data_IF_003579652463
#
_entry.id   IF_003579652463
#
_cell.length_a   1.000
_cell.length_b   1.000
_cell.length_c   1.000
_cell.angle_alpha   90.00
_cell.angle_beta   90.00
_cell.angle_gamma   90.00
#
_symmetry.space_group_name_H-M   'P 1'
#
loop_
_entity.id
_entity.type
_entity.pdbx_description
1 polymer ?
#
# COMPACT_ATOMS: atom_id res chain seq x y z
N UNK A 1 -7.29 4.71 -9.34
CA UNK A 1 -5.89 3.85 -9.32
C UNK A 1 -6.09 2.19 -8.86
N UNK A 2 -5.35 1.45 -9.93
CA UNK A 2 -5.25 -0.25 -8.70
C UNK A 2 -3.96 -0.02 -8.39
N UNK A 3 -3.82 -1.26 -6.79
CA UNK A 3 -2.69 -1.18 -6.69
C UNK A 3 -1.37 -2.00 -7.26
N UNK A 4 -1.31 -2.47 -8.53
CA UNK A 4 -0.65 -2.90 -9.51
C UNK A 4 0.21 -1.45 -10.06
N UNK A 5 -0.58 -0.66 -10.95
CA UNK A 5 -0.27 0.56 -11.01
C UNK A 5 0.35 1.71 -9.45
N UNK A 6 0.34 1.78 -8.46
CA UNK A 6 0.50 2.19 -7.19
C UNK A 6 1.91 1.73 -7.41
N UNK A 7 2.13 0.57 -7.81
CA UNK A 7 3.32 -0.23 -7.36
C UNK A 7 4.55 0.12 -9.04
N UNK A 8 3.33 0.08 -9.88
CA UNK A 8 4.52 0.40 -11.16
C UNK A 8 4.79 1.89 -11.08
N UNK A 9 4.30 3.28 -10.61
CA UNK A 9 4.30 4.17 -10.54
C UNK A 9 5.91 4.59 -9.33
N UNK A 10 5.62 3.95 -8.60
CA UNK A 10 6.53 4.12 -7.00
C UNK A 10 7.75 3.65 -7.24
N UNK A 11 7.84 2.27 -7.81
CA UNK A 11 9.05 1.46 -8.65
C UNK A 11 9.70 2.44 -9.84
N UNK A 12 8.77 3.46 -10.65
CA UNK A 12 9.58 4.05 -11.87
C UNK A 12 10.54 5.08 -10.85
N UNK A 13 9.47 5.44 -9.92
CA UNK A 13 10.29 6.87 -9.19
C UNK A 13 11.49 6.75 -8.65
N UNK A 14 11.73 5.66 -7.78
CA UNK A 14 12.24 5.03 -7.28
C UNK A 14 13.97 4.56 -8.13
N UNK A 15 13.48 3.95 -9.15
CA UNK A 15 14.68 3.66 -9.83
C UNK A 15 15.42 4.75 -10.61
N UNK A 16 14.56 5.72 -10.92
CA UNK A 16 15.13 7.12 -11.41
C UNK A 16 15.86 8.07 -10.53
N UNK A 17 15.82 7.93 -9.17
CA UNK A 17 16.28 8.18 -7.80
C UNK A 17 15.98 9.95 -7.69
N UNK A 18 14.58 10.03 -8.34
CA UNK A 18 14.09 11.23 -8.11
C UNK A 18 13.40 11.38 -7.06
N UNK A 19 12.76 10.34 -6.47
CA UNK A 19 11.86 10.27 -4.89
C UNK A 19 12.73 9.74 -3.89
N UNK A 20 12.63 10.73 -2.52
CA UNK A 20 13.24 10.87 -1.39
C UNK A 20 12.06 10.11 -0.70
N UNK A 21 10.93 11.16 -1.14
CA UNK A 21 9.81 10.93 -0.44
C UNK A 21 8.58 10.65 -0.98
N UNK A 22 7.38 9.24 -0.46
CA UNK A 22 6.00 9.03 -1.28
C UNK A 22 5.09 9.43 -0.63
N UNK A 23 4.25 10.17 -1.14
CA UNK A 23 3.03 11.01 -0.52
C UNK A 23 1.50 9.88 -1.04
N UNK A 24 0.83 8.84 -0.28
CA UNK A 24 -0.47 8.87 -0.77
C UNK A 24 -1.41 9.56 0.49
N UNK A 25 -2.23 10.10 -0.57
CA UNK A 25 -3.57 10.55 0.17
C UNK A 25 -4.73 9.94 0.09
N UNK A 26 -5.38 9.61 0.88
CA UNK A 26 -6.51 8.35 1.15
C UNK A 26 -7.79 9.32 1.34
N UNK A 27 -7.96 10.35 1.36
CA UNK A 27 -9.13 11.08 1.80
C UNK A 27 -10.35 10.64 1.13
N UNK A 28 -9.86 10.53 -0.39
CA UNK A 28 -11.05 10.17 -1.67
C UNK A 28 -11.31 8.29 -1.21
N UNK A 29 -10.86 7.51 -0.73
CA UNK A 29 -9.96 6.31 0.15
C UNK A 29 -11.11 5.74 0.74
N UNK A 30 -12.20 5.29 0.62
CA UNK A 30 -13.62 5.06 2.11
C UNK A 30 -12.86 3.91 2.88
N UNK A 31 -12.53 2.79 2.23
CA UNK A 31 -12.12 1.49 2.33
C UNK A 31 -10.60 0.97 1.99
N UNK A 32 -9.85 0.46 2.47
CA UNK A 32 -8.63 -0.07 1.85
C UNK A 32 -8.80 -1.82 1.82
N UNK A 33 -8.99 -2.57 1.09
CA UNK A 33 -8.08 -3.74 1.20
C UNK A 33 -6.70 -4.81 1.16
N UNK A 34 -6.73 -5.65 2.14
CA UNK A 34 -5.83 -6.58 2.30
C UNK A 34 -4.39 -6.30 1.32
N UNK A 35 -4.93 -6.29 -0.15
CA UNK A 35 -4.30 -6.10 -1.41
C UNK A 35 -3.65 -4.51 -1.26
N UNK A 36 -4.15 -3.94 -1.26
CA UNK A 36 -3.71 -2.70 -1.25
C UNK A 36 -2.65 -2.15 0.14
N UNK A 37 -3.60 -2.68 1.00
CA UNK A 37 -2.43 -2.56 2.18
C UNK A 37 -0.95 -3.56 2.15
N UNK A 38 -1.02 -4.73 1.90
CA UNK A 38 -0.29 -5.49 1.42
C UNK A 38 1.20 -4.83 0.17
N UNK A 39 0.73 -4.09 -0.68
CA UNK A 39 1.50 -3.46 -2.02
C UNK A 39 1.52 -2.24 -0.91
N UNK A 40 1.29 -1.05 -0.40
CA UNK A 40 2.14 -0.19 0.90
C UNK A 40 2.95 -1.25 1.50
N UNK A 41 2.30 -2.20 2.18
CA UNK A 41 3.57 -2.44 3.15
C UNK A 41 5.00 -2.67 2.16
N UNK A 42 5.10 -3.58 0.66
CA UNK A 42 6.17 -3.39 0.06
C UNK A 42 6.75 -2.57 -0.59
N UNK A 43 5.88 -1.69 -0.94
CA UNK A 43 6.63 -0.12 -1.36
C UNK A 43 7.15 0.43 -0.06
N UNK A 44 6.40 0.46 0.50
CA UNK A 44 7.64 1.36 2.27
C UNK A 44 8.91 0.51 2.31
N UNK A 45 8.87 -1.05 1.95
CA UNK A 45 9.89 -1.94 2.74
C UNK A 45 10.67 -1.58 1.70
N UNK A 46 10.61 -1.17 0.34
CA UNK A 46 11.93 -0.98 -0.83
C UNK A 46 11.99 0.58 -0.28
N UNK A 47 11.16 1.41 -0.55
CA UNK A 47 11.79 2.44 0.06
C UNK A 47 12.85 2.76 0.91
N UNK A 48 12.62 2.20 2.13
CA UNK A 48 13.24 2.00 3.29
C UNK A 48 14.85 1.49 2.97
N UNK A 49 14.59 0.97 2.35
CA UNK A 49 16.13 -0.29 1.26
C UNK A 49 16.85 1.11 0.86
N UNK A 50 16.53 2.16 0.21
CA UNK A 50 17.15 3.25 -0.41
C UNK A 50 17.13 5.08 0.37
N UNK A 51 16.93 4.56 1.65
CA UNK A 51 16.95 5.42 2.59
C UNK A 51 15.76 6.72 2.05
N UNK A 52 14.80 6.31 1.18
CA UNK A 52 13.36 7.14 1.33
C UNK A 52 12.31 6.47 2.04
N UNK A 53 11.29 7.27 1.82
CA UNK A 53 9.88 7.28 3.30
C UNK A 53 8.52 7.19 2.21
N UNK A 54 7.49 6.46 3.10
CA UNK A 54 6.16 6.36 2.30
C UNK A 54 5.25 6.96 3.52
N UNK A 55 4.84 8.03 3.20
CA UNK A 55 3.55 8.82 3.96
C UNK A 55 2.31 8.23 3.84
N UNK A 56 1.38 8.28 4.58
CA UNK A 56 0.10 8.37 4.40
C UNK A 56 -0.91 9.43 5.22
N UNK A 57 -1.72 10.24 4.38
CA UNK A 57 -2.55 11.15 4.26
C UNK A 57 -3.71 11.15 4.23
N UNK A 58 -4.78 12.00 4.65
CA UNK A 58 -5.92 11.99 4.62
C UNK A 58 -6.88 10.32 5.35
N UNK A 59 -6.14 9.83 6.46
CA UNK A 59 -6.56 8.63 6.69
C UNK A 59 -7.94 8.71 7.76
N UNK A 60 -9.08 8.17 7.01
CA UNK A 60 -10.04 8.05 8.25
C UNK A 60 -9.49 7.32 9.35
N UNK A 61 -10.48 7.04 10.59
CA UNK A 61 -10.36 6.33 11.76
C UNK A 61 -10.25 4.78 11.55
N UNK A 62 -11.13 4.81 10.28
CA UNK A 62 -10.96 3.35 10.05
C UNK A 62 -9.69 2.67 9.45
N UNK A 63 -9.35 3.37 8.68
CA UNK A 63 -8.08 3.24 7.85
C UNK A 63 -7.44 3.10 8.30
N UNK A 64 -6.93 3.93 9.75
CA UNK A 64 -5.76 4.11 10.34
C UNK A 64 -5.88 3.20 11.40
N UNK A 65 -7.20 2.66 12.03
CA UNK A 65 -6.96 1.22 12.67
C UNK A 65 -6.76 0.05 11.92
N UNK A 66 -6.92 -0.06 10.30
CA UNK A 66 -6.50 -1.07 9.72
C UNK A 66 -5.23 -1.18 9.64
N UNK A 67 -4.48 -0.11 9.17
CA UNK A 67 -2.96 0.04 9.22
C UNK A 67 -2.16 -0.55 10.47
N UNK A 68 -2.79 -0.38 11.45
CA UNK A 68 -2.18 0.02 13.11
C UNK A 68 -2.60 -1.79 13.38
N UNK A 69 -3.53 -2.34 12.91
CA UNK A 69 -3.85 -3.75 13.21
C UNK A 69 -3.02 -5.21 12.48
N UNK A 70 -2.40 -4.49 11.13
CA UNK A 70 -1.20 -5.34 10.24
C UNK A 70 -0.02 -4.57 10.77
N UNK A 71 0.28 -3.48 11.72
CA UNK A 71 1.25 -3.44 12.11
C UNK A 71 2.25 -2.48 10.72
N UNK A 72 1.50 -2.12 9.97
CA UNK A 72 1.94 -0.86 9.04
C UNK A 72 2.62 0.32 9.35
N UNK A 73 2.10 1.11 10.79
CA UNK A 73 2.37 2.10 11.62
C UNK A 73 3.67 2.02 11.65
N UNK A 74 4.49 1.13 12.07
CA UNK A 74 6.23 0.88 12.19
C UNK A 74 6.90 1.18 10.77
N UNK A 75 6.28 0.92 9.34
CA UNK A 75 6.98 1.33 8.44
C UNK A 75 6.89 2.19 7.64
N UNK A 76 4.96 2.79 7.93
CA UNK A 76 4.70 3.75 7.19
C UNK A 76 4.76 5.30 7.72
N UNK A 77 4.86 6.75 7.60
CA UNK A 77 4.58 7.89 8.33
C UNK A 77 3.24 7.95 8.06
N UNK A 78 2.41 8.15 9.29
CA UNK A 78 0.97 8.80 8.66
C UNK A 78 0.86 9.80 10.03
N UNK A 79 -0.13 10.81 9.41
CA UNK A 79 -0.72 12.01 10.26
C UNK A 79 -0.97 11.53 11.54
N UNK A 80 -0.51 12.85 12.19
CA UNK A 80 -0.81 12.48 13.95
C UNK A 80 -2.47 12.61 14.15
N UNK A 81 -2.64 11.86 15.25
CA UNK A 81 -4.41 12.23 15.50
C UNK A 81 -5.43 13.50 15.20
N UNK A 82 -4.56 14.47 15.11
CA UNK A 82 -4.81 15.67 14.57
C UNK A 82 -5.44 16.48 13.37
N UNK A 83 -4.75 14.87 12.61
CA UNK A 83 -4.32 15.54 11.16
C UNK A 83 -3.55 16.06 10.44
N UNK A 84 -2.05 16.36 11.64
CA UNK A 84 -1.06 16.82 11.11
C UNK A 84 -0.05 16.13 10.35
N UNK A 85 0.21 16.39 9.45
CA UNK A 85 1.53 16.33 8.67
C UNK A 85 3.01 16.98 8.56
N UNK A 86 3.97 16.52 8.06
CA UNK A 86 4.93 17.41 7.55
C UNK A 86 4.22 17.97 6.06
N UNK A 87 3.35 17.37 5.37
CA UNK A 87 2.84 17.82 3.95
C UNK A 87 1.57 18.78 4.36
N UNK A 88 1.05 18.91 5.40
CA UNK A 88 0.23 19.61 5.71
C UNK A 88 -0.37 20.66 5.31
N UNK A 89 0.60 21.45 4.58
CA UNK A 89 1.23 22.90 4.15
C UNK A 89 0.56 22.64 2.67
N UNK A 90 0.95 21.64 2.01
CA UNK A 90 0.83 21.54 1.04
C UNK A 90 -0.04 20.63 0.43
N UNK A 91 -0.60 19.97 1.35
CA UNK A 91 -1.36 18.63 0.31
C UNK A 91 -2.63 19.94 -0.03
N UNK A 92 -3.46 21.05 0.37
CA UNK A 92 -4.64 21.36 -0.23
C UNK A 92 -4.51 22.00 -1.87
N UNK A 93 -2.92 22.52 -2.29
CA UNK A 93 -2.54 22.73 -3.11
C UNK A 93 -2.23 21.47 -3.91
N UNK A 94 -1.85 20.50 -3.79
CA UNK A 94 -1.38 19.40 -4.22
C UNK A 94 -3.00 18.83 -4.59
N UNK A 95 -3.79 18.36 -4.10
CA UNK A 95 -5.16 18.01 -4.11
C UNK A 95 -5.77 18.73 -5.15
N UNK A 96 -5.89 19.82 -4.68
CA UNK A 96 -6.49 20.82 -6.54
C UNK A 96 -5.93 20.97 -7.48
N UNK A 97 -4.32 20.64 -7.44
CA UNK A 97 -3.48 19.61 -9.01
C UNK A 97 -3.86 18.40 -9.53
N UNK A 98 -4.84 17.81 -8.64
CA UNK A 98 -4.73 15.97 -8.82
C UNK A 98 -5.62 16.02 -9.92
N UNK A 99 -5.47 15.38 -11.12
CA UNK A 99 -6.17 15.05 -11.86
C UNK A 99 -6.62 13.68 -11.91
N UNK A 100 -8.13 13.39 -12.38
CA UNK A 100 -8.53 12.31 -12.39
C UNK A 100 -7.39 10.71 -12.82
N UNK A 101 -7.62 10.00 -12.55
CA UNK A 101 -6.69 9.32 -13.45
C UNK A 101 -7.29 8.29 -14.67
N UNK A 102 -7.49 8.60 -15.87
CA UNK A 102 -8.57 8.32 -17.09
C UNK A 102 -7.93 6.71 -17.92
N UNK A 103 -6.71 6.57 -16.96
CA UNK A 103 -6.70 5.37 -17.50
C UNK A 103 -8.13 4.07 -17.31
N UNK A 104 -7.93 3.04 -18.03
CA UNK A 104 -8.78 1.60 -17.63
C UNK A 104 -8.63 1.04 -16.21
N UNK A 105 -9.80 0.70 -15.40
CA UNK A 105 -9.76 0.14 -14.34
C UNK A 105 -9.06 -0.89 -14.64
N UNK A 106 -7.60 -1.64 -13.82
CA UNK A 106 -7.46 -2.97 -14.38
C UNK A 106 -8.47 -3.67 -13.80
N UNK A 107 -8.60 -4.88 -14.08
CA UNK A 107 -9.59 -5.91 -13.37
C UNK A 107 -9.19 -5.97 -11.65
N UNK A 108 -9.63 -7.58 -11.14
CA UNK A 108 -9.43 -7.90 -10.08
C UNK A 108 -8.00 -8.26 -10.33
N UNK A 109 -7.04 -8.21 -9.07
CA UNK A 109 -5.92 -8.23 -8.97
C UNK A 109 -5.32 -9.70 -9.28
N UNK A 110 -4.45 -10.53 -9.89
CA UNK A 110 -4.07 -11.35 -10.11
C UNK A 110 -3.80 -12.69 -8.74
N UNK A 111 -4.27 -13.64 -8.73
CA UNK A 111 -3.81 -14.59 -7.55
C UNK A 111 -2.52 -14.61 -6.94
N UNK A 112 -1.43 -14.04 -7.79
CA UNK A 112 -0.14 -14.02 -7.27
C UNK A 112 0.02 -12.75 -6.54
N UNK A 113 -0.47 -11.87 -7.36
CA UNK A 113 -0.67 -10.65 -6.71
C UNK A 113 -1.06 -9.82 -5.31
N UNK A 114 -2.30 -11.02 -5.25
CA UNK A 114 -2.73 -10.92 -4.44
C UNK A 114 -2.01 -11.76 -2.78
N UNK A 115 -1.27 -13.25 -3.30
CA UNK A 115 -0.66 -13.79 -2.27
C UNK A 115 0.89 -13.21 -1.97
N UNK A 116 1.39 -12.65 -2.92
CA UNK A 116 2.93 -11.30 -2.84
C UNK A 116 2.13 -10.74 -1.63
N UNK A 117 1.03 -9.67 -1.96
CA UNK A 117 0.34 -8.66 -0.65
C UNK A 117 0.84 -9.00 0.65
N UNK A 118 -0.63 -10.47 0.77
CA UNK A 118 -0.76 -10.96 2.15
C UNK A 118 0.84 -11.58 2.87
N UNK A 119 1.80 -12.13 1.88
CA UNK A 119 3.24 -12.45 2.57
C UNK A 119 4.09 -10.93 3.29
N UNK A 120 3.87 -10.05 2.28
CA UNK A 120 4.39 -8.88 3.16
C UNK A 120 3.65 -8.23 3.94
N UNK A 121 2.60 -8.58 4.15
CA UNK A 121 1.64 -7.83 5.77
C UNK A 121 2.26 -9.32 6.48
N UNK A 122 2.70 -10.41 6.14
CA UNK A 122 3.51 -11.33 7.44
C UNK A 122 4.50 -10.84 7.31
N UNK A 123 5.95 -10.45 6.74
CA UNK A 123 6.66 -10.00 6.78
C UNK A 123 7.02 -9.22 7.62
N UNK A 124 5.72 -7.64 8.04
CA UNK A 124 5.76 -6.52 8.62
C UNK A 124 5.66 -6.72 10.07
N UNK A 125 4.92 -7.76 10.25
CA UNK A 125 4.02 -8.73 11.55
C UNK A 125 3.62 -10.29 11.71
N UNK A 126 4.40 -10.62 12.29
CA UNK A 126 4.40 -12.25 12.56
C UNK A 126 2.71 -12.57 12.97
N UNK A 127 2.24 -11.58 13.88
CA UNK A 127 0.53 -11.80 13.72
C UNK A 127 -0.11 -12.09 12.86
N UNK A 128 0.52 -11.09 11.61
CA UNK A 128 -0.66 -11.67 10.51
C UNK A 128 -0.33 -12.98 9.74
N UNK A 129 0.42 -13.73 10.08
CA UNK A 129 0.30 -15.31 9.65
C UNK A 129 -0.95 -15.89 9.96
N UNK A 130 -1.11 -16.05 11.89
CA UNK A 130 -2.41 -16.66 12.23
C UNK A 130 -3.40 -15.65 11.82
N UNK A 131 -3.55 -14.33 11.71
CA UNK A 131 -4.92 -13.92 10.65
C UNK A 131 -4.97 -14.41 9.41
N UNK A 132 -4.26 -14.77 8.48
CA UNK A 132 -3.79 -15.17 7.06
C UNK A 132 -3.87 -16.49 6.53
N UNK A 133 -3.33 -16.91 7.62
CA UNK A 133 -2.98 -18.50 7.06
C UNK A 133 -3.66 -19.43 6.63
N UNK A 134 -5.19 -19.38 6.69
CA UNK A 134 -6.04 -20.29 5.79
C UNK A 134 -6.13 -19.36 4.32
N UNK A 135 -6.04 -17.60 4.08
CA UNK A 135 -6.23 -17.32 2.92
C UNK A 135 -5.09 -17.57 2.11
N UNK A 136 -3.98 -17.62 2.76
CA UNK A 136 -2.09 -17.82 2.04
C UNK A 136 -2.37 -19.26 1.60
N UNK A 137 -2.87 -20.23 2.68
CA UNK A 137 -3.24 -21.81 1.75
C UNK A 137 -3.89 -21.84 0.63
N UNK A 138 -5.09 -21.06 0.82
CA UNK A 138 -5.95 -20.95 -0.95
C UNK A 138 -5.26 -20.79 -1.58
N UNK A 139 -4.56 -19.67 -1.93
CA UNK A 139 -3.94 -18.51 -2.79
C UNK A 139 -2.94 -19.40 -3.32
N UNK A 140 -2.12 -20.21 -2.53
CA UNK A 140 -0.53 -20.57 -2.78
C UNK A 140 -1.05 -22.13 -3.41
N UNK A 141 -2.56 -22.85 -3.64
CA UNK A 141 -2.66 -23.82 -4.32
C UNK A 141 -3.11 -23.51 -5.51
N UNK A 142 -4.05 -22.07 -5.70
CA UNK A 142 -4.62 -21.91 -7.03
C UNK A 142 -3.48 -21.19 -7.69
N UNK A 143 -2.35 -20.52 -7.49
CA UNK A 143 -1.21 -20.22 -7.64
C UNK A 143 -0.42 -21.44 -8.48
N UNK A 144 -0.47 -22.28 -7.53
CA UNK A 144 0.08 -23.34 -7.74
C UNK A 144 -0.33 -24.50 -9.18
N UNK A 145 -1.27 -24.36 -9.23
CA UNK A 145 -2.50 -25.00 -9.83
C UNK A 145 -2.32 -24.36 -11.74
N UNK A 146 -2.27 -23.03 -11.29
CA UNK A 146 -2.46 -22.60 -12.57
C UNK A 146 -0.88 -22.52 -13.44
N UNK A 147 0.08 -22.65 -11.82
CA UNK A 147 1.62 -22.99 -13.47
C UNK A 147 1.81 -24.06 -13.42
N UNK A 148 0.89 -24.99 -13.07
CA UNK A 148 1.15 -26.62 -13.59
C UNK A 148 0.16 -26.87 -14.78
N UNK A 149 -0.58 -25.80 -15.67
CA UNK A 149 -1.28 -26.03 -16.45
C UNK A 149 -0.84 -25.65 -17.74
#
# INVERSE_FOLDING_TARGET
MSSPRLKEYVEGCLESGTCEAVVVDLDTCPAMDSTFMGTLAGLAGRLMEREGRLAIVGLSDRNRDSLVDLGLDAILEMENEDGASEWSNDLEAIRNGLKDWDGARDGAAAAEEVLEAHRKLCEVDDRNHKKFDAVLDVLEKEVSARQAG
#
